data_IF_585151007197
#
_entry.id   IF_585151007197
#
_cell.length_a   1.000
_cell.length_b   1.000
_cell.length_c   1.000
_cell.angle_alpha   90.00
_cell.angle_beta   90.00
_cell.angle_gamma   90.00
#
_symmetry.space_group_name_H-M   'P 1'
#
loop_
_entity.id
_entity.type
_entity.pdbx_description
1 polymer ?
#
# COMPACT_ATOMS: atom_id res chain seq x y z
N UNK A 1 -9.07 -5.72 12.72
CA UNK A 1 -8.99 -7.09 12.15
C UNK A 1 -7.42 -7.21 11.06
N UNK A 2 -7.04 -6.35 10.91
CA UNK A 2 -5.48 -6.03 10.51
C UNK A 2 -4.24 -6.73 11.30
N UNK A 3 -4.67 -5.72 12.26
CA UNK A 3 -3.54 -6.49 13.65
C UNK A 3 -3.62 -7.72 14.27
N UNK A 4 -4.98 -8.33 14.69
CA UNK A 4 -4.88 -9.67 14.99
C UNK A 4 -4.29 -10.57 14.06
N UNK A 5 -4.56 -10.27 12.46
CA UNK A 5 -3.87 -11.27 11.98
C UNK A 5 -2.25 -11.22 11.51
N UNK A 6 -1.86 -9.69 11.92
CA UNK A 6 -0.11 -9.71 12.10
C UNK A 6 0.12 -10.60 13.45
N UNK A 7 -0.59 -10.34 14.45
CA UNK A 7 -0.27 -10.99 15.89
C UNK A 7 -0.17 -12.55 15.86
N UNK A 8 -1.42 -12.98 15.07
CA UNK A 8 -1.45 -14.36 15.18
C UNK A 8 -0.41 -15.11 14.33
N UNK A 9 0.76 -14.05 13.35
CA UNK A 9 1.65 -14.88 12.89
C UNK A 9 2.68 -14.93 13.68
N UNK A 10 2.83 -13.54 14.46
CA UNK A 10 4.10 -13.19 15.14
C UNK A 10 4.02 -14.52 16.56
N UNK A 11 2.98 -14.90 17.15
CA UNK A 11 2.21 -15.96 18.36
C UNK A 11 2.99 -16.66 17.43
N UNK A 12 2.37 -17.33 16.00
CA UNK A 12 2.39 -18.45 15.42
C UNK A 12 4.29 -18.65 15.49
N UNK A 13 5.07 -18.25 15.12
CA UNK A 13 6.56 -17.58 15.29
C UNK A 13 7.17 -17.98 16.68
N UNK A 14 6.79 -17.28 17.62
CA UNK A 14 6.85 -17.38 19.07
C UNK A 14 6.84 -18.72 19.43
N UNK A 15 5.60 -19.46 19.22
CA UNK A 15 5.57 -20.76 19.80
C UNK A 15 6.78 -21.93 19.10
N UNK A 16 7.48 -21.94 17.97
CA UNK A 16 8.34 -22.27 17.70
C UNK A 16 9.79 -21.60 18.11
N UNK A 17 9.46 -20.54 18.96
CA UNK A 17 10.76 -19.68 19.94
C UNK A 17 11.62 -19.23 18.44
N UNK A 18 10.63 -18.36 17.71
CA UNK A 18 11.25 -17.74 16.67
C UNK A 18 10.70 -16.11 17.31
N UNK A 19 11.41 -15.05 17.56
CA UNK A 19 10.82 -14.26 18.08
C UNK A 19 11.76 -12.49 17.60
N UNK A 20 12.71 -13.08 16.78
CA UNK A 20 13.47 -11.98 16.31
C UNK A 20 13.42 -11.62 14.86
N UNK A 21 12.21 -12.28 14.34
CA UNK A 21 11.71 -12.17 12.92
C UNK A 21 10.78 -11.47 12.78
N UNK A 22 11.12 -10.50 11.96
CA UNK A 22 9.85 -9.17 12.01
C UNK A 22 8.86 -9.85 10.28
N UNK A 23 7.72 -9.02 11.05
CA UNK A 23 6.32 -9.63 9.78
C UNK A 23 6.39 -8.78 8.95
N UNK A 24 6.52 -9.07 7.69
CA UNK A 24 5.90 -7.69 6.33
C UNK A 24 4.92 -7.95 5.87
N UNK A 25 3.78 -7.69 4.94
CA UNK A 25 2.71 -7.95 4.99
C UNK A 25 2.80 -7.05 3.26
N UNK A 26 2.73 -8.65 2.62
CA UNK A 26 3.51 -7.97 1.46
C UNK A 26 2.04 -8.27 0.98
N UNK A 27 0.59 -8.10 0.76
CA UNK A 27 -0.14 -7.81 0.33
C UNK A 27 -1.86 -7.61 1.47
N UNK A 28 -2.01 -6.25 1.48
CA UNK A 28 -3.28 -6.03 2.31
C UNK A 28 -4.13 -5.10 1.10
N UNK A 29 -5.44 -5.12 1.19
CA UNK A 29 -6.26 -4.20 0.40
C UNK A 29 -7.91 -4.42 0.49
N UNK A 30 -8.64 -3.98 -0.06
CA UNK A 30 -10.41 -4.18 -0.73
C UNK A 30 -10.54 -4.10 -1.75
N UNK A 31 -11.69 -4.71 -2.53
CA UNK A 31 -12.41 -5.16 -3.75
C UNK A 31 -12.93 -3.67 -3.95
N UNK A 32 -13.39 -2.79 -4.94
CA UNK A 32 -14.05 -1.80 -4.91
C UNK A 32 -15.29 -2.22 -5.43
N UNK A 33 -15.47 -3.18 -6.47
CA UNK A 33 -16.24 -3.91 -7.58
C UNK A 33 -16.42 -5.63 -6.79
N UNK A 34 -17.68 -5.84 -6.88
CA UNK A 34 -17.74 -7.24 -6.42
C UNK A 34 -19.15 -8.09 -7.57
N UNK A 35 -19.26 -9.11 -7.08
CA UNK A 35 -20.40 -10.01 -8.28
C UNK A 35 -21.73 -9.76 -6.89
N UNK A 36 -23.08 -10.51 -7.01
CA UNK A 36 -24.55 -10.20 -6.67
C UNK A 36 -23.49 -11.27 -5.36
N UNK A 37 -23.37 -11.69 -4.89
CA UNK A 37 -22.68 -12.86 -3.70
C UNK A 37 -21.31 -11.99 -2.67
N UNK A 38 -21.52 -10.52 -3.46
CA UNK A 38 -19.62 -9.74 -2.67
C UNK A 38 -20.50 -8.46 -2.57
N UNK A 39 -21.62 -8.44 -1.58
CA UNK A 39 -22.04 -7.06 -1.75
C UNK A 39 -21.12 -6.02 -0.93
N UNK A 40 -20.26 -6.23 -0.15
CA UNK A 40 -19.24 -5.66 0.69
C UNK A 40 -18.19 -5.38 -0.16
N UNK A 41 -17.67 -5.52 -1.67
CA UNK A 41 -17.05 -5.16 -2.74
C UNK A 41 -17.51 -3.99 -3.44
N UNK A 42 -17.30 -2.89 -2.30
CA UNK A 42 -17.96 -1.47 -3.20
C UNK A 42 -16.74 -0.65 -3.04
N UNK A 43 -16.80 0.79 -3.80
CA UNK A 43 -15.92 1.90 -3.69
C UNK A 43 -15.42 2.13 -2.27
N UNK A 44 -16.94 2.08 -1.60
CA UNK A 44 -16.65 3.26 -0.32
C UNK A 44 -16.38 2.40 0.71
N UNK A 45 -16.62 1.26 0.55
CA UNK A 45 -15.52 0.47 1.74
C UNK A 45 -14.10 -0.36 1.59
N UNK A 46 -13.95 -0.24 -0.06
CA UNK A 46 -12.45 0.02 -0.33
C UNK A 46 -11.72 0.94 0.01
N UNK A 47 -12.30 2.28 -0.14
CA UNK A 47 -11.90 3.50 0.15
C UNK A 47 -11.77 3.97 1.45
N UNK A 48 -12.85 3.61 2.74
CA UNK A 48 -12.04 3.50 3.95
C UNK A 48 -11.08 2.29 4.50
N UNK A 49 -11.19 1.04 4.12
CA UNK A 49 -10.59 0.56 4.18
C UNK A 49 -9.14 0.75 3.87
N UNK A 50 -8.56 1.04 2.42
CA UNK A 50 -7.37 1.32 2.39
C UNK A 50 -6.60 2.65 2.87
N UNK A 51 -7.37 3.66 3.20
CA UNK A 51 -7.01 4.93 3.68
C UNK A 51 -6.95 4.96 5.10
N UNK A 52 -7.56 4.06 6.04
CA UNK A 52 -7.33 3.62 7.55
C UNK A 52 -5.76 2.76 7.65
N UNK A 53 -6.15 2.00 6.82
CA UNK A 53 -4.68 0.17 6.92
C UNK A 53 -3.78 1.94 6.41
N UNK A 54 -3.46 2.65 5.33
CA UNK A 54 -2.67 3.72 5.12
C UNK A 54 -2.40 4.30 6.54
N UNK A 55 -2.87 5.21 7.41
CA UNK A 55 -3.05 6.29 8.44
C UNK A 55 -2.89 5.45 9.41
N UNK A 56 -3.18 4.07 9.34
CA UNK A 56 -2.59 3.27 10.58
C UNK A 56 -0.67 2.55 10.62
N UNK A 57 -0.59 2.18 9.34
CA UNK A 57 0.75 1.86 9.31
C UNK A 57 1.67 3.42 9.45
N UNK A 58 1.67 4.38 8.78
CA UNK A 58 2.35 5.86 8.81
C UNK A 58 1.99 6.47 10.19
N UNK A 59 0.97 5.95 10.97
CA UNK A 59 1.35 6.01 12.64
C UNK A 59 2.25 5.48 13.27
N UNK A 60 2.91 4.17 13.09
CA UNK A 60 3.47 3.88 13.37
C UNK A 60 3.32 2.99 14.72
N UNK A 61 2.23 2.95 15.44
CA UNK A 61 2.10 2.27 16.40
C UNK A 61 1.74 1.01 16.88
N UNK A 62 2.25 0.30 15.66
CA UNK A 62 2.56 -1.17 15.78
C UNK A 62 1.21 -2.03 16.03
N UNK A 63 1.22 -3.40 16.24
CA UNK A 63 0.19 -3.73 16.97
C UNK A 63 0.26 -3.82 18.18
N UNK A 64 -0.77 -4.90 18.99
CA UNK A 64 -1.10 -4.96 20.08
C UNK A 64 0.15 -5.91 20.69
N UNK A 65 0.39 -6.75 19.99
CA UNK A 65 1.53 -7.84 20.63
C UNK A 65 2.83 -7.12 20.21
N UNK A 66 3.09 -6.20 18.99
CA UNK A 66 4.60 -5.60 18.62
C UNK A 66 4.44 -4.12 18.83
N UNK A 67 4.46 -3.72 19.84
CA UNK A 67 3.52 -1.96 19.97
C UNK A 67 4.57 -0.87 19.26
N UNK A 68 6.06 -1.59 19.46
CA UNK A 68 7.40 -0.74 19.12
C UNK A 68 7.67 -1.27 17.97
N UNK A 69 7.24 -2.40 17.26
CA UNK A 69 7.95 -2.24 15.87
C UNK A 69 6.69 -1.67 14.52
N UNK A 70 7.25 -1.08 13.65
CA UNK A 70 6.83 -0.96 12.37
C UNK A 70 5.83 -1.96 11.66
N UNK A 71 4.78 -1.90 11.43
CA UNK A 71 4.22 -2.79 10.24
C UNK A 71 4.38 -2.34 8.87
N UNK A 72 5.33 -2.80 8.42
CA UNK A 72 5.66 -2.41 6.62
C UNK A 72 4.89 -3.25 5.99
N UNK A 73 3.69 -2.40 5.12
CA UNK A 73 2.95 -3.06 4.41
C UNK A 73 2.99 -2.76 2.66
N UNK A 74 2.50 -3.34 1.65
CA UNK A 74 2.25 -3.41 0.66
C UNK A 74 0.40 -3.22 0.21
N UNK A 75 0.62 -2.45 0.27
CA UNK A 75 -1.50 -1.85 -0.59
C UNK A 75 -1.33 -2.91 -1.51
N UNK A 76 -2.61 -3.63 -1.74
CA UNK A 76 -2.96 -4.16 -2.80
C UNK A 76 -3.76 -3.98 -3.63
N UNK A 77 -4.56 -3.33 -4.64
CA UNK A 77 -3.04 -3.22 -5.45
C UNK A 77 -2.56 -1.88 -6.11
N UNK A 78 -2.38 -1.69 -7.17
CA UNK A 78 -1.68 -0.73 -8.12
C UNK A 78 -3.23 -0.15 -8.74
N UNK A 79 -3.45 -1.48 -9.99
CA UNK A 79 -4.24 -1.75 -11.24
C UNK A 79 -5.16 -2.45 -10.83
N UNK A 80 -6.41 -2.42 -11.37
CA UNK A 80 -7.65 -3.38 -11.40
C UNK A 80 -6.85 -4.44 -12.80
N UNK A 81 -6.80 -5.79 -12.24
CA UNK A 81 -6.55 -6.61 -13.17
C UNK A 81 -7.39 -7.27 -13.87
N UNK A 82 -7.82 -6.86 -15.04
CA UNK A 82 -9.30 -7.33 -15.66
C UNK A 82 -8.54 -9.03 -16.00
N UNK A 83 -8.05 -8.92 -16.64
CA UNK A 83 -7.46 -10.75 -17.21
C UNK A 83 -7.30 -11.54 -15.85
N UNK A 84 -7.58 -11.22 -14.43
CA UNK A 84 -7.99 -11.98 -13.39
C UNK A 84 -8.81 -12.83 -13.63
N UNK A 85 -8.51 -14.24 -13.40
CA UNK A 85 -9.19 -15.27 -13.32
C UNK A 85 -9.61 -15.28 -12.28
N UNK A 86 -11.34 -15.50 -11.80
CA UNK A 86 -12.46 -15.81 -10.65
C UNK A 86 -13.56 -14.98 -10.50
N UNK A 87 -13.95 -14.10 -9.57
CA UNK A 87 -15.01 -13.31 -9.05
C UNK A 87 -14.62 -12.10 -9.63
N UNK A 88 -15.98 -11.39 -9.98
CA UNK A 88 -15.86 -10.07 -10.16
C UNK A 88 -15.04 -8.83 -9.11
N UNK A 89 -14.97 -9.16 -8.05
CA UNK A 89 -13.73 -8.70 -7.24
C UNK A 89 -12.32 -8.98 -7.38
N UNK A 90 -11.98 -10.37 -7.95
CA UNK A 90 -10.55 -10.55 -8.42
C UNK A 90 -9.99 -9.19 -9.35
N UNK A 91 -11.22 -8.74 -9.97
CA UNK A 91 -10.75 -7.75 -10.89
C UNK A 91 -10.64 -6.42 -10.46
N UNK A 92 -10.82 -5.96 -9.25
CA UNK A 92 -11.12 -4.79 -8.66
C UNK A 92 -10.26 -4.32 -7.51
N UNK A 93 -9.52 -4.85 -7.40
CA UNK A 93 -8.76 -4.32 -5.76
C UNK A 93 -7.72 -3.27 -6.33
N UNK A 94 -7.55 -3.08 -7.51
CA UNK A 94 -6.41 -1.56 -7.60
C UNK A 94 -7.49 -0.13 -7.27
N UNK A 95 -6.34 0.65 -7.11
CA UNK A 95 -6.18 2.43 -6.56
C UNK A 95 -7.00 3.04 -8.10
N UNK A 96 -6.40 1.97 -8.78
CA UNK A 96 -6.11 3.01 -10.28
C UNK A 96 -6.70 1.30 -11.63
N UNK A 97 -7.49 2.39 -12.26
CA UNK A 97 -7.54 1.34 -13.23
C UNK A 97 -6.63 1.37 -14.18
N UNK A 98 -6.58 0.25 -15.61
CA UNK A 98 -5.40 0.47 -16.27
C UNK A 98 -4.81 1.65 -17.29
N UNK A 99 -5.70 2.25 -17.47
CA UNK A 99 -5.32 3.40 -18.30
C UNK A 99 -5.31 4.98 -17.50
N UNK A 100 -4.82 4.27 -15.97
CA UNK A 100 -4.26 5.38 -15.28
C UNK A 100 -5.21 6.19 -14.52
N UNK A 101 -6.29 6.43 -14.63
CA UNK A 101 -7.66 6.94 -13.69
C UNK A 101 -7.43 6.63 -12.99
N UNK A 102 -7.80 7.31 -11.78
CA UNK A 102 -8.10 6.50 -10.34
C UNK A 102 -9.49 6.15 -10.06
N UNK A 103 -9.65 5.01 -9.14
CA UNK A 103 -10.43 4.27 -9.03
C UNK A 103 -11.24 5.32 -7.89
N UNK A 104 -11.04 5.41 -6.68
CA UNK A 104 -10.79 6.36 -5.80
C UNK A 104 -9.35 7.05 -5.66
N UNK A 105 -9.93 8.07 -4.67
CA UNK A 105 -8.59 8.87 -4.16
C UNK A 105 -8.75 8.48 -2.84
N UNK A 106 -7.34 8.03 -2.67
CA UNK A 106 -6.93 7.83 -1.14
C UNK A 106 -6.72 9.00 -0.13
N UNK A 107 -7.26 8.98 1.01
CA UNK A 107 -6.97 10.08 2.11
C UNK A 107 -5.77 9.51 3.18
N UNK A 108 -4.67 10.48 3.07
CA UNK A 108 -3.71 10.40 3.65
C UNK A 108 -3.74 11.55 4.56
N UNK A 109 -4.53 10.83 5.97
CA UNK A 109 -4.04 11.82 7.20
C UNK A 109 -3.01 13.00 7.16
N UNK A 110 -3.71 14.29 7.08
CA UNK A 110 -2.32 15.17 6.92
C UNK A 110 -1.55 15.53 8.07
N UNK A 111 -0.43 15.26 7.15
CA UNK A 111 0.85 15.12 7.46
C UNK A 111 1.35 16.62 7.55
N UNK A 112 0.74 16.97 9.09
CA UNK A 112 1.05 18.44 9.47
C UNK A 112 2.49 18.21 10.48
N UNK A 113 3.72 17.86 9.48
CA UNK A 113 4.73 18.46 10.00
C UNK A 113 5.76 18.10 8.99
N UNK A 114 5.98 19.13 7.77
CA UNK A 114 6.95 19.74 7.19
C UNK A 114 7.16 21.06 7.57
N UNK A 115 8.15 21.23 8.40
CA UNK A 115 9.08 22.33 9.15
C UNK A 115 9.07 23.31 8.01
N UNK A 116 8.63 24.76 7.64
CA UNK A 116 9.22 25.62 7.41
C UNK A 116 10.21 25.88 6.34
N UNK A 117 10.26 25.57 5.45
CA UNK A 117 10.86 26.07 3.68
C UNK A 117 10.50 25.08 2.27
N UNK A 118 10.24 23.78 2.56
CA UNK A 118 9.89 23.07 0.93
C UNK A 118 8.00 23.63 1.05
N UNK A 119 8.16 24.49 0.12
CA UNK A 119 6.80 24.97 -0.54
C UNK A 119 6.37 23.97 -1.18
N UNK A 120 5.94 23.11 0.00
CA UNK A 120 5.39 21.74 -1.11
C UNK A 120 3.22 22.31 -1.07
N UNK A 121 3.47 22.07 -2.65
CA UNK A 121 2.19 22.52 -3.11
C UNK A 121 0.94 21.97 -2.37
N UNK A 122 0.39 22.43 -2.08
CA UNK A 122 -0.86 21.58 -1.47
C UNK A 122 -1.88 20.80 -2.39
N UNK A 123 -1.28 20.17 -3.38
CA UNK A 123 -1.95 19.36 -4.13
C UNK A 123 -1.39 18.18 -4.39
N UNK A 124 0.12 17.74 -3.27
CA UNK A 124 1.05 16.74 -3.43
C UNK A 124 0.15 15.54 -2.72
N UNK A 125 -1.00 15.92 -2.50
CA UNK A 125 -2.14 14.44 -1.75
C UNK A 125 -2.52 13.67 -2.72
N UNK A 126 -2.05 12.56 -2.95
CA UNK A 126 -2.16 11.09 -3.75
C UNK A 126 -1.46 11.50 -5.39
N UNK A 127 -0.62 11.65 -5.64
CA UNK A 127 0.41 11.79 -6.71
C UNK A 127 1.42 10.85 -6.59
N UNK A 128 1.22 9.74 -7.61
CA UNK A 128 2.09 8.93 -7.95
C UNK A 128 3.16 9.08 -9.00
N UNK A 129 4.42 9.03 -8.28
CA UNK A 129 5.13 9.41 -9.43
C UNK A 129 5.72 8.04 -10.45
N UNK A 130 5.25 8.63 -11.51
CA UNK A 130 5.72 6.99 -12.60
C UNK A 130 7.38 7.94 -12.84
N UNK A 131 8.47 6.69 -13.10
CA UNK A 131 9.43 7.29 -13.44
C UNK A 131 9.52 7.55 -14.82
N UNK A 132 10.17 8.99 -15.19
CA UNK A 132 10.39 9.75 -16.30
C UNK A 132 11.74 8.40 -17.62
N UNK A 133 10.52 8.18 -18.34
CA UNK A 133 10.80 7.08 -19.23
C UNK A 133 12.39 7.64 -19.97
N UNK A 134 12.29 9.15 -19.83
CA UNK A 134 14.03 9.63 -20.50
C UNK A 134 15.22 10.24 -19.55
N UNK A 135 14.98 9.15 -18.06
CA UNK A 135 15.65 9.43 -17.34
C UNK A 135 17.24 8.69 -17.33
N UNK A 136 18.23 8.92 -17.46
CA UNK A 136 19.32 8.10 -17.16
C UNK A 136 19.46 6.95 -16.26
N UNK A 137 20.11 5.89 -16.35
CA UNK A 137 20.17 4.85 -15.03
C UNK A 137 20.74 5.69 -13.75
N UNK A 138 21.07 6.34 -13.91
CA UNK A 138 21.98 7.22 -12.61
C UNK A 138 21.14 7.81 -12.07
N UNK A 139 20.44 8.37 -12.63
CA UNK A 139 18.90 9.73 -12.09
C UNK A 139 17.88 8.66 -11.83
N UNK A 140 17.73 7.83 -12.02
CA UNK A 140 16.65 6.43 -12.07
C UNK A 140 17.08 5.40 -10.70
N UNK A 141 18.17 5.46 -10.32
CA UNK A 141 18.93 4.60 -9.32
C UNK A 141 18.81 5.86 -8.13
N UNK A 142 19.32 6.90 -8.33
CA UNK A 142 19.58 8.05 -7.31
C UNK A 142 17.92 8.68 -6.80
N UNK A 143 16.82 8.43 -7.55
CA UNK A 143 15.37 8.69 -7.38
C UNK A 143 14.81 7.22 -6.83
N UNK A 144 15.46 6.28 -7.44
CA UNK A 144 14.51 4.51 -6.00
C UNK A 144 15.87 4.74 -4.96
N UNK A 145 16.79 4.99 -5.01
CA UNK A 145 17.83 4.81 -3.36
C UNK A 145 17.46 5.94 -2.25
N UNK A 146 16.76 7.30 -2.70
CA UNK A 146 16.27 8.32 -1.96
C UNK A 146 14.83 7.68 -1.78
N UNK A 147 13.87 7.12 -2.35
CA UNK A 147 12.90 6.84 -2.40
C UNK A 147 12.53 5.53 -1.25
N UNK A 148 13.51 4.78 -1.22
CA UNK A 148 13.87 3.59 -0.68
C UNK A 148 14.49 3.74 0.97
N UNK A 149 14.55 4.96 0.69
CA UNK A 149 16.29 5.53 1.97
C UNK A 149 15.09 6.06 3.54
N UNK A 150 14.77 5.60 4.44
CA UNK A 150 15.07 6.10 5.83
C UNK A 150 13.70 6.29 6.72
N UNK A 151 12.23 5.58 5.94
CA UNK A 151 11.16 5.96 6.43
C UNK A 151 10.35 4.41 6.20
N UNK A 152 9.19 4.18 7.37
CA UNK A 152 8.01 3.62 6.85
C UNK A 152 7.43 4.01 5.98
N UNK A 153 7.45 2.69 4.78
CA UNK A 153 7.01 2.95 3.41
C UNK A 153 5.68 1.95 3.16
N UNK A 154 4.30 2.77 2.93
CA UNK A 154 3.85 1.88 2.18
C UNK A 154 4.03 1.87 0.46
N UNK A 155 4.28 0.51 0.38
CA UNK A 155 4.67 0.56 -1.47
C UNK A 155 3.19 -0.43 -1.98
N UNK A 156 3.16 0.39 -2.89
CA UNK A 156 1.80 -0.05 -3.75
C UNK A 156 2.58 -1.48 -4.64
N UNK A 157 1.75 -2.05 -4.93
CA UNK A 157 2.77 -3.71 -5.58
C UNK A 157 1.91 -3.35 -7.33
N UNK A 158 1.92 -3.74 -8.22
CA UNK A 158 1.41 -4.21 -9.63
C UNK A 158 1.43 -4.89 -9.59
N UNK A 159 1.01 -6.07 -10.19
CA UNK A 159 1.51 -7.36 -10.86
C UNK A 159 1.17 -8.04 -12.47
N UNK A 160 1.40 -6.44 -13.42
CA UNK A 160 0.22 -7.10 -14.96
C UNK A 160 1.28 -8.06 -15.01
N UNK A 161 2.89 -8.26 -15.08
CA UNK A 161 3.62 -9.41 -15.86
C UNK A 161 4.63 -10.56 -15.54
N UNK A 162 4.03 -10.97 -14.43
CA UNK A 162 4.72 -11.97 -13.63
C UNK A 162 6.20 -11.55 -13.30
N UNK A 163 6.49 -10.10 -13.65
CA UNK A 163 7.84 -9.66 -12.60
C UNK A 163 7.14 -8.11 -12.47
N UNK A 164 7.62 -8.16 -10.80
CA UNK A 164 6.95 -6.86 -10.51
C UNK A 164 7.75 -5.58 -10.56
N UNK A 165 6.78 -5.23 -11.81
CA UNK A 165 7.68 -3.98 -12.29
C UNK A 165 7.13 -2.33 -12.20
N UNK A 166 6.39 -2.68 -11.05
CA UNK A 166 6.07 -1.04 -11.02
C UNK A 166 5.63 -0.95 -9.33
N UNK A 167 7.00 0.18 -8.57
CA UNK A 167 6.83 0.00 -7.24
C UNK A 167 6.53 1.88 -7.22
N UNK A 168 5.20 1.89 -5.99
CA UNK A 168 5.05 3.31 -5.91
C UNK A 168 5.20 3.63 -4.13
N UNK A 169 6.05 4.12 -3.80
CA UNK A 169 6.36 4.46 -2.54
C UNK A 169 5.42 5.83 -2.31
N UNK A 170 4.93 5.45 -1.37
CA UNK A 170 3.84 6.51 -0.45
C UNK A 170 4.46 6.70 1.00
#
# INVERSE_FOLDING_TARGET
MFDAMVDAAYYSMQALNFSAIPVLVTASGWPSLGGANEPDATIDNALVYNSNLVNHVLNGSGTPSQPSIPINTYLYELFNEDLRPGPISEKNWGIYNPNGTAVYTLNYGSVNEISDNVTVPSGLVGIFCVANSSADSTALKEGLDWAWGLVQQIVVLSSQDSLVTSLIIL
#
